data_IF_404377972126
#
_entry.id   IF_404377972126
#
_cell.length_a   1.000
_cell.length_b   1.000
_cell.length_c   1.000
_cell.angle_alpha   90.00
_cell.angle_beta   90.00
_cell.angle_gamma   90.00
#
_symmetry.space_group_name_H-M   'P 1'
#
loop_
_entity.id
_entity.type
_entity.pdbx_description
1 polymer ?
#
# COMPACT_ATOMS: atom_id res chain seq x y z
N UNK A 1 21.34 5.30 1.40
CA UNK A 1 21.18 4.81 2.28
C UNK A 1 19.81 4.18 2.77
N UNK A 2 19.48 3.75 2.39
CA UNK A 2 17.74 3.24 2.25
C UNK A 2 17.69 1.47 2.60
N UNK A 3 18.17 0.78 3.30
CA UNK A 3 18.04 -0.74 2.96
C UNK A 3 16.73 -0.98 3.61
N UNK A 4 15.72 -1.44 2.88
CA UNK A 4 14.32 -1.80 3.50
C UNK A 4 14.04 -2.85 4.06
N UNK A 5 14.80 -2.18 5.07
CA UNK A 5 15.02 -3.12 6.42
C UNK A 5 13.77 -4.11 7.04
N UNK A 6 12.87 -3.59 6.77
CA UNK A 6 10.98 -4.33 6.55
C UNK A 6 10.38 -4.11 5.42
N UNK A 7 10.96 -4.08 4.11
CA UNK A 7 10.00 -3.54 3.14
C UNK A 7 9.39 -1.82 3.34
N UNK A 8 9.97 -1.35 4.42
CA UNK A 8 9.57 0.31 4.12
C UNK A 8 10.37 0.85 3.26
N UNK A 9 9.75 1.02 2.46
CA UNK A 9 9.71 2.38 1.13
C UNK A 9 9.75 3.76 1.54
N UNK A 10 10.65 4.72 0.48
CA UNK A 10 10.66 5.73 0.72
C UNK A 10 9.63 6.40 1.23
N UNK A 11 9.96 7.60 1.92
CA UNK A 11 8.87 8.38 2.81
C UNK A 11 8.29 9.25 1.79
N UNK A 12 7.16 10.05 1.98
CA UNK A 12 6.89 11.02 1.41
C UNK A 12 8.05 12.25 1.75
N UNK A 13 7.79 13.11 1.18
CA UNK A 13 9.09 14.18 1.27
C UNK A 13 8.42 15.54 0.23
N UNK A 14 8.64 16.56 1.31
CA UNK A 14 7.60 17.83 0.73
C UNK A 14 8.98 18.82 0.45
N UNK A 15 8.77 19.99 -0.51
CA UNK A 15 9.55 21.08 -0.78
C UNK A 15 8.85 22.17 -0.15
N UNK A 16 9.21 22.93 0.51
CA UNK A 16 8.98 23.75 1.10
C UNK A 16 9.78 24.95 0.88
N UNK A 17 9.01 26.32 0.54
CA UNK A 17 9.65 27.35 -0.19
C UNK A 17 9.28 28.51 0.99
N UNK A 18 9.83 29.85 1.07
CA UNK A 18 9.61 31.16 1.74
C UNK A 18 9.30 32.36 0.85
N UNK A 19 8.52 32.79 0.63
CA UNK A 19 7.87 34.18 -0.20
C UNK A 19 8.93 35.17 0.42
N UNK A 20 9.22 36.48 -0.07
CA UNK A 20 10.20 37.71 0.74
C UNK A 20 8.47 37.99 1.21
N UNK A 21 7.57 37.77 1.51
CA UNK A 21 6.84 38.56 2.77
C UNK A 21 6.37 37.27 3.63
N UNK A 22 6.94 36.52 4.06
CA UNK A 22 7.41 35.22 5.02
C UNK A 22 6.03 34.41 4.94
N UNK A 23 5.48 34.25 3.38
CA UNK A 23 4.44 33.07 3.21
C UNK A 23 4.77 31.57 2.70
N UNK A 24 4.61 30.41 3.56
CA UNK A 24 4.71 29.13 3.40
C UNK A 24 4.30 28.86 1.99
N UNK A 25 5.09 28.21 0.92
CA UNK A 25 4.35 27.71 0.02
C UNK A 25 4.83 26.13 -0.45
N UNK A 26 3.96 25.31 -0.19
CA UNK A 26 4.54 24.21 -1.08
C UNK A 26 4.78 23.89 -2.51
N UNK A 27 6.14 23.31 -2.61
CA UNK A 27 6.98 23.42 -4.02
C UNK A 27 6.08 22.25 -4.76
N UNK A 28 6.64 21.39 -4.01
CA UNK A 28 6.26 20.07 -4.42
C UNK A 28 6.16 18.89 -3.67
N UNK A 29 5.43 17.92 -3.88
CA UNK A 29 5.62 17.09 -2.81
C UNK A 29 5.38 15.25 -3.65
N UNK A 30 6.35 14.94 -3.05
CA UNK A 30 7.47 13.06 -3.75
C UNK A 30 6.79 12.18 -2.22
N UNK A 31 5.03 11.53 -3.16
CA UNK A 31 4.51 10.57 -2.43
C UNK A 31 5.72 9.23 -2.45
N UNK A 32 5.64 8.64 -0.78
CA UNK A 32 6.59 7.58 -0.64
C UNK A 32 6.13 6.52 -1.53
N UNK A 33 6.49 5.39 -1.19
CA UNK A 33 6.65 3.98 -1.78
C UNK A 33 5.16 3.47 -1.45
N UNK A 34 4.33 2.45 -1.78
CA UNK A 34 3.47 1.60 -2.15
C UNK A 34 4.19 -0.07 -1.41
N UNK A 35 3.29 -0.56 -1.15
CA UNK A 35 3.31 -1.98 -0.76
C UNK A 35 3.75 -2.72 -2.23
N UNK A 36 3.14 -2.16 -3.04
CA UNK A 36 3.30 -2.50 -4.62
C UNK A 36 4.49 -2.19 -5.05
N UNK A 37 4.76 -1.42 -4.91
CA UNK A 37 6.38 -0.39 -5.89
C UNK A 37 7.39 -1.34 -4.69
N UNK A 38 7.59 -1.68 -3.41
CA UNK A 38 8.49 -2.41 -2.55
C UNK A 38 8.85 -3.71 -3.25
N UNK A 39 7.56 -4.18 -3.07
CA UNK A 39 7.39 -5.68 -3.59
C UNK A 39 7.88 -6.13 -4.53
N UNK A 40 8.13 -4.95 -6.13
CA UNK A 40 8.85 -5.08 -7.16
C UNK A 40 9.97 -4.86 -7.58
N UNK A 41 10.56 -4.27 -6.03
CA UNK A 41 11.91 -4.46 -6.34
C UNK A 41 12.89 -5.75 -5.58
N UNK A 42 11.72 -6.81 -4.85
CA UNK A 42 12.20 -8.13 -4.29
C UNK A 42 11.57 -8.84 -5.31
N UNK A 43 10.86 -8.79 -6.97
CA UNK A 43 10.85 -9.45 -7.69
C UNK A 43 9.21 -10.03 -7.54
N UNK A 44 8.59 -9.68 -6.29
CA UNK A 44 7.18 -10.01 -6.70
C UNK A 44 6.03 -8.99 -7.29
N UNK A 45 5.53 -9.90 -7.87
CA UNK A 45 4.40 -9.23 -9.06
C UNK A 45 3.20 -8.62 -8.51
N UNK A 46 2.49 -7.82 -7.73
CA UNK A 46 1.40 -7.49 -7.52
C UNK A 46 -0.37 -8.07 -8.03
N UNK A 47 0.01 -8.36 -9.34
CA UNK A 47 -1.01 -9.07 -9.80
C UNK A 47 -1.34 -10.43 -9.73
N UNK A 48 0.44 -10.98 -9.19
CA UNK A 48 0.37 -12.33 -9.19
C UNK A 48 0.00 -12.54 -7.84
N UNK A 49 0.01 -11.82 -6.95
CA UNK A 49 -0.31 -11.85 -5.30
C UNK A 49 -2.13 -11.50 -5.38
N UNK A 50 -2.13 -10.66 -6.36
CA UNK A 50 -3.87 -11.01 -6.47
C UNK A 50 -4.75 -11.81 -6.25
N UNK A 51 -3.86 -12.54 -7.64
CA UNK A 51 -4.84 -13.50 -8.40
C UNK A 51 -4.33 -14.82 -7.45
N UNK A 52 -3.17 -15.16 -6.47
CA UNK A 52 -2.90 -16.25 -6.18
C UNK A 52 -4.48 -15.61 -4.49
N UNK A 53 -4.48 -14.90 -3.95
CA UNK A 53 -5.40 -14.33 -3.00
C UNK A 53 -7.01 -14.85 -3.61
N UNK A 54 -7.10 -14.01 -4.52
CA UNK A 54 -8.74 -14.68 -5.26
C UNK A 54 -9.06 -16.46 -5.06
N UNK A 55 -7.46 -17.04 -5.77
CA UNK A 55 -7.94 -18.16 -5.54
C UNK A 55 -8.04 -19.32 -3.97
N UNK A 56 -7.34 -18.76 -3.44
CA UNK A 56 -7.29 -18.86 -1.77
C UNK A 56 -9.15 -18.69 -1.52
N UNK A 57 -9.34 -17.47 -1.51
CA UNK A 57 -10.55 -17.23 -1.22
C UNK A 57 -11.51 -18.07 -1.86
N UNK A 58 -11.60 -18.02 -3.23
CA UNK A 58 -12.81 -18.67 -4.08
C UNK A 58 -12.92 -20.21 -3.11
N UNK A 59 -11.58 -21.53 -3.35
CA UNK A 59 -11.34 -22.63 -2.32
C UNK A 59 -12.24 -22.15 -0.69
N UNK A 60 -12.11 -21.52 -0.13
CA UNK A 60 -12.92 -21.20 1.15
C UNK A 60 -14.21 -21.25 1.30
N UNK A 61 -14.71 -19.98 0.08
CA UNK A 61 -16.18 -19.90 -0.33
C UNK A 61 -16.68 -21.57 -0.44
N UNK A 62 -16.01 -22.38 -1.71
CA UNK A 62 -16.45 -23.33 -1.94
C UNK A 62 -16.70 -24.59 -0.41
N UNK A 63 -15.44 -24.15 0.44
CA UNK A 63 -15.01 -25.46 1.09
C UNK A 63 -16.02 -24.63 2.48
N UNK A 64 -16.73 -23.32 2.95
CA UNK A 64 -17.82 -23.00 3.39
C UNK A 64 -17.06 -22.28 4.57
N UNK A 65 -16.40 -21.80 4.39
CA UNK A 65 -15.01 -21.17 5.90
C UNK A 65 -15.89 -19.95 5.50
N UNK A 66 -15.95 -19.67 4.35
CA UNK A 66 -16.19 -17.85 4.37
C UNK A 66 -17.44 -17.45 3.42
N UNK A 67 -18.56 -16.71 3.87
CA UNK A 67 -19.22 -15.62 2.83
C UNK A 67 -18.81 -15.38 0.96
N UNK A 68 -19.57 -15.17 1.04
CA UNK A 68 -19.21 -14.43 -0.69
C UNK A 68 -18.75 -12.94 -0.08
N UNK A 69 -19.59 -12.48 0.49
CA UNK A 69 -19.29 -11.26 1.15
C UNK A 69 -18.21 -10.66 1.62
N UNK A 70 -17.86 -11.92 2.91
CA UNK A 70 -16.37 -12.03 2.90
C UNK A 70 -15.21 -12.19 2.24
N UNK A 71 -15.38 -12.56 1.46
CA UNK A 71 -14.59 -12.67 -0.05
C UNK A 71 -14.15 -11.61 -0.59
N UNK A 72 -15.24 -11.00 -0.65
CA UNK A 72 -15.43 -9.79 -1.57
C UNK A 72 -14.63 -8.96 -0.77
N UNK A 73 -14.82 -8.89 0.76
CA UNK A 73 -14.22 -7.38 1.77
C UNK A 73 -12.55 -8.28 1.97
N UNK A 74 -11.90 -9.44 1.18
CA UNK A 74 -10.86 -9.84 1.97
C UNK A 74 -9.97 -9.47 0.38
N UNK A 75 -10.42 -9.45 -1.08
CA UNK A 75 -9.82 -9.47 -1.53
C UNK A 75 -9.65 -7.93 -1.92
N UNK A 76 -10.96 -7.03 -1.39
CA UNK A 76 -10.97 -5.75 -1.61
C UNK A 76 -9.68 -4.99 -0.77
N UNK A 77 -9.65 -5.34 0.28
CA UNK A 77 -9.03 -5.22 1.57
C UNK A 77 -7.02 -5.45 1.25
N UNK A 78 -6.95 -6.56 0.29
CA UNK A 78 -5.83 -7.02 0.04
C UNK A 78 -5.33 -5.82 -0.76
N UNK A 79 -5.70 -5.47 -1.95
CA UNK A 79 -5.74 -4.95 -2.96
C UNK A 79 -5.27 -3.33 -2.36
N UNK A 80 -6.27 -2.85 -2.05
CA UNK A 80 -6.36 -1.34 -0.94
C UNK A 80 -5.00 -1.62 0.01
N UNK A 81 -4.42 -2.63 0.53
CA UNK A 81 -3.82 -2.83 1.41
C UNK A 81 -2.09 -3.08 0.15
N UNK A 82 -2.00 -3.14 -1.01
CA UNK A 82 -0.74 -3.53 -2.14
C UNK A 82 -0.62 -2.10 -2.10
N UNK A 83 -2.21 -0.97 -2.41
CA UNK A 83 -1.94 -0.11 -2.88
C UNK A 83 -1.16 1.34 -2.05
N UNK A 84 -1.36 0.49 -0.43
CA UNK A 84 -1.32 1.67 0.41
C UNK A 84 0.12 1.74 0.31
N UNK A 85 0.29 3.12 1.69
CA UNK A 85 1.80 3.30 1.67
C UNK A 85 2.23 2.02 3.17
N UNK A 86 3.96 2.42 2.78
CA UNK A 86 4.55 1.59 3.51
C UNK A 86 4.24 1.04 4.41
N UNK A 87 4.00 2.51 5.33
CA UNK A 87 4.43 2.61 6.36
C UNK A 87 2.67 2.57 7.21
N UNK A 88 2.49 2.48 9.07
CA UNK A 88 1.37 2.24 9.06
C UNK A 88 0.82 3.63 9.46
N UNK A 89 -0.62 2.99 9.38
CA UNK A 89 -2.00 4.42 9.30
C UNK A 89 -2.18 4.26 11.31
N UNK A 90 -2.44 5.37 11.62
CA UNK A 90 -3.08 5.67 12.43
C UNK A 90 -3.82 4.80 13.02
N UNK A 91 -4.89 4.72 14.24
CA UNK A 91 -6.06 4.17 14.74
C UNK A 91 -7.42 4.78 14.14
N UNK A 92 -7.83 4.37 13.07
CA UNK A 92 -8.95 5.18 13.13
C UNK A 92 -10.06 5.85 13.96
N UNK A 93 -9.90 7.54 13.99
CA UNK A 93 -10.33 8.45 14.91
C UNK A 93 -12.11 8.33 14.71
#
# INVERSE_FOLDING_TARGET
LGDLHNLFGDTNTVHVDLTESGEVVLDSIIKGETVREVLDYVQFNGRELTDRLQMAVELAVRDGRITHEEAGRYVKFYDEALNGYTYLEGPEM
#
